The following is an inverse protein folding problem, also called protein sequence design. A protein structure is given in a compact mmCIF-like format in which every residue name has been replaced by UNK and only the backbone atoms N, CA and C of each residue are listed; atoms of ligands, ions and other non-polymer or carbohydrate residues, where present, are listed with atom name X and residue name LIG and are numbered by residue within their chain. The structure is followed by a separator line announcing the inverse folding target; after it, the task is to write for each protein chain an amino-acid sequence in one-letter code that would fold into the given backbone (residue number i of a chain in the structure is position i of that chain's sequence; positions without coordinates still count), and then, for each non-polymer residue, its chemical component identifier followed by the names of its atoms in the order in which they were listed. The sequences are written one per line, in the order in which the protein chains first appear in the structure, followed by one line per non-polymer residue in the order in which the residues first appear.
data_IF_320183041428
#
_entry.id   IF_320183041428
#
_cell.length_a   1.000
_cell.length_b   1.000
_cell.length_c   1.000
_cell.angle_alpha   90.00
_cell.angle_beta   90.00
_cell.angle_gamma   90.00
#
_symmetry.space_group_name_H-M   'P 1'
#
loop_
_entity.id
_entity.type
_entity.pdbx_description
1 polymer ?
#
# COMPACT_ATOMS: atom_id res chain seq x y z
N UNK A 1 -55.95 -38.90 41.86
CA UNK A 1 -56.78 -40.25 41.06
C UNK A 1 -56.03 -40.72 39.94
N UNK A 2 -55.26 -41.64 39.85
CA UNK A 2 -54.22 -42.34 38.48
C UNK A 2 -55.15 -42.65 37.69
N UNK A 3 -54.52 -42.59 36.20
CA UNK A 3 -54.46 -43.70 35.34
C UNK A 3 -53.37 -42.85 34.38
N UNK A 4 -52.43 -43.95 34.27
CA UNK A 4 -51.62 -44.56 33.29
C UNK A 4 -52.28 -44.60 32.57
N UNK A 5 -51.68 -44.29 30.95
CA UNK A 5 -52.09 -45.64 29.92
C UNK A 5 -50.43 -45.77 29.11
N UNK A 6 -50.55 -47.17 28.78
CA UNK A 6 -49.13 -47.44 28.28
C UNK A 6 -49.17 -47.79 26.28
N UNK A 7 -48.02 -47.24 26.06
CA UNK A 7 -47.30 -47.95 24.94
C UNK A 7 -48.12 -48.99 24.09
N UNK A 8 -48.52 -48.83 22.78
CA UNK A 8 -47.30 -50.02 22.17
C UNK A 8 -46.42 -49.24 21.03
N UNK A 9 -45.04 -49.82 20.77
CA UNK A 9 -44.01 -49.88 19.95
C UNK A 9 -44.74 -50.55 18.51
N UNK A 10 -44.08 -49.40 17.88
CA UNK A 10 -44.30 -50.22 16.19
C UNK A 10 -42.99 -49.37 15.14
N UNK A 11 -41.97 -50.66 15.27
CA UNK A 11 -41.34 -50.98 14.76
C UNK A 11 -41.94 -51.05 13.04
N UNK A 12 -41.62 -49.95 12.04
CA UNK A 12 -41.05 -50.05 10.79
C UNK A 12 -39.57 -49.70 10.38
N UNK A 13 -39.18 -50.83 9.52
CA UNK A 13 -37.72 -50.24 8.95
C UNK A 13 -38.15 -49.85 7.57
N UNK A 14 -37.07 -49.61 7.24
CA UNK A 14 -36.17 -49.44 5.76
C UNK A 14 -37.24 -48.18 5.11
N UNK A 15 -36.26 -47.19 4.66
CA UNK A 15 -35.73 -46.92 2.90
C UNK A 15 -34.86 -45.68 3.00
N UNK A 16 -33.32 -46.42 2.94
CA UNK A 16 -32.20 -45.57 3.09
C UNK A 16 -32.56 -45.61 1.32
N UNK A 17 -32.59 -43.68 1.22
CA UNK A 17 -32.59 -42.94 0.07
C UNK A 17 -31.23 -42.71 0.12
N UNK A 18 -30.08 -43.39 -0.73
CA UNK A 18 -28.71 -42.54 -0.74
C UNK A 18 -28.91 -41.01 -1.52
N UNK A 19 -29.44 -40.17 -1.34
CA UNK A 19 -29.80 -38.22 -1.62
C UNK A 19 -27.81 -38.38 -1.80
N UNK A 20 -27.40 -38.24 -3.08
CA UNK A 20 -26.43 -38.28 -3.65
C UNK A 20 -26.33 -36.53 -3.20
N UNK A 21 -25.65 -35.95 -2.43
CA UNK A 21 -25.44 -34.96 -2.56
C UNK A 21 -24.43 -34.55 -3.80
N UNK A 22 -25.71 -33.78 -4.60
CA UNK A 22 -24.76 -32.90 -5.39
C UNK A 22 -23.43 -31.82 -4.88
N UNK A 23 -22.54 -31.99 -4.90
CA UNK A 23 -21.59 -31.30 -4.72
C UNK A 23 -21.86 -30.05 -5.42
N UNK A 24 -21.86 -28.92 -5.42
CA UNK A 24 -22.44 -27.55 -6.20
C UNK A 24 -20.88 -27.55 -6.40
N UNK A 25 -20.38 -26.91 -8.00
CA UNK A 25 -19.03 -27.08 -8.41
C UNK A 25 -18.48 -25.64 -7.79
N UNK A 26 -17.56 -25.96 -6.75
CA UNK A 26 -16.36 -24.94 -6.81
C UNK A 26 -16.41 -24.30 -7.39
N UNK A 27 -16.50 -22.75 -7.12
CA UNK A 27 -16.52 -21.58 -7.94
C UNK A 27 -15.07 -21.07 -8.26
N UNK A 28 -14.83 -21.91 -9.05
CA UNK A 28 -13.37 -22.00 -9.88
C UNK A 28 -12.72 -20.72 -9.21
N UNK A 29 -11.56 -20.73 -8.04
CA UNK A 29 -10.66 -19.81 -7.90
C UNK A 29 -9.91 -19.34 -9.38
N UNK A 30 -10.40 -17.96 -9.87
CA UNK A 30 -9.70 -17.56 -10.84
C UNK A 30 -8.34 -17.64 -10.25
N UNK A 31 -7.77 -18.02 -11.51
CA UNK A 31 -5.90 -18.50 -11.61
C UNK A 31 -5.86 -17.09 -11.79
N UNK A 32 -4.69 -16.72 -10.91
CA UNK A 32 -4.21 -15.20 -10.79
C UNK A 32 -3.24 -15.39 -12.39
N UNK A 33 -4.12 -14.68 -13.21
CA UNK A 33 -3.11 -14.82 -15.06
C UNK A 33 -2.55 -13.06 -14.69
N UNK A 34 -1.10 -13.24 -14.53
CA UNK A 34 -0.32 -12.29 -14.39
C UNK A 34 -0.89 -11.18 -15.92
N UNK A 35 -0.95 -9.84 -15.35
CA UNK A 35 -1.87 -8.52 -16.56
C UNK A 35 -0.05 -9.05 -17.59
N UNK A 36 -0.21 -8.95 -19.01
CA UNK A 36 0.45 -8.63 -20.02
C UNK A 36 0.17 -7.73 -20.47
N UNK A 37 1.16 -6.85 -21.35
CA UNK A 37 1.20 -5.65 -22.27
C UNK A 37 0.08 -5.56 -22.97
N UNK A 38 -0.04 -6.92 -23.89
CA UNK A 38 -0.85 -6.84 -24.41
C UNK A 38 -2.64 -6.81 -23.87
N UNK A 39 -3.02 -7.16 -22.22
CA UNK A 39 -4.03 -7.01 -21.76
C UNK A 39 -4.25 -5.65 -21.12
N UNK A 40 -3.36 -4.62 -21.89
CA UNK A 40 -3.64 -3.58 -20.66
C UNK A 40 -3.59 -2.01 -21.88
N UNK A 41 -4.51 -1.04 -21.87
CA UNK A 41 -4.92 0.03 -22.96
C UNK A 41 -3.20 0.33 -23.09
N UNK A 42 -3.15 0.59 -24.75
CA UNK A 42 -1.97 0.86 -25.07
C UNK A 42 -1.37 2.83 -24.63
N UNK A 43 -2.97 3.31 -24.65
CA UNK A 43 -2.45 4.66 -24.06
C UNK A 43 -2.26 4.83 -22.51
N UNK A 44 -2.59 4.02 -21.93
CA UNK A 44 -1.97 3.85 -20.41
C UNK A 44 -0.95 3.20 -20.25
N UNK A 45 -0.71 2.34 -21.41
CA UNK A 45 1.04 1.47 -20.99
C UNK A 45 1.93 2.80 -21.55
N UNK A 46 1.79 3.56 -22.24
CA UNK A 46 2.71 4.99 -22.91
C UNK A 46 2.85 5.47 -21.81
N UNK A 47 1.77 6.27 -21.20
CA UNK A 47 1.67 6.81 -20.33
C UNK A 47 2.68 6.64 -19.15
N UNK A 48 2.33 5.20 -18.55
CA UNK A 48 3.25 4.05 -17.35
C UNK A 48 4.55 4.10 -17.88
N UNK A 49 4.88 3.79 -19.01
CA UNK A 49 6.51 3.68 -19.43
C UNK A 49 6.73 4.98 -19.19
N UNK A 50 6.54 6.17 -19.79
CA UNK A 50 7.13 7.47 -20.22
C UNK A 50 7.59 7.66 -18.38
N UNK A 51 6.29 7.99 -17.85
CA UNK A 51 6.34 7.97 -16.12
C UNK A 51 7.71 7.04 -15.46
N UNK A 52 7.69 6.02 -15.61
CA UNK A 52 8.76 5.18 -15.06
C UNK A 52 10.26 5.48 -15.73
N UNK A 53 9.97 5.86 -17.28
CA UNK A 53 11.41 5.90 -17.73
C UNK A 53 12.21 7.69 -17.15
N UNK A 54 11.38 8.53 -16.73
CA UNK A 54 11.50 9.99 -16.04
C UNK A 54 11.83 9.35 -14.89
N UNK A 55 11.23 8.76 -13.66
CA UNK A 55 11.43 8.29 -12.78
C UNK A 55 12.64 7.82 -12.37
N UNK A 56 13.23 6.95 -12.91
CA UNK A 56 14.41 5.86 -12.66
C UNK A 56 15.60 6.93 -12.45
N UNK A 57 15.81 7.92 -13.36
CA UNK A 57 16.33 8.95 -12.95
C UNK A 57 16.61 10.00 -11.79
N UNK A 58 15.61 9.81 -11.06
CA UNK A 58 15.77 10.56 -9.81
C UNK A 58 16.31 10.09 -8.65
N UNK A 59 17.40 10.40 -8.37
CA UNK A 59 18.07 10.07 -7.35
C UNK A 59 18.20 10.93 -6.01
N UNK A 60 17.52 12.15 -6.33
CA UNK A 60 16.84 13.01 -5.26
C UNK A 60 15.73 13.80 -5.44
N UNK A 61 15.27 13.89 -4.55
CA UNK A 61 13.63 15.23 -4.81
C UNK A 61 13.32 15.62 -3.63
N UNK A 62 13.26 16.74 -3.88
CA UNK A 62 12.50 17.63 -3.12
C UNK A 62 11.87 18.85 -3.08
N UNK A 63 10.28 19.16 -2.60
CA UNK A 63 9.47 20.31 -2.54
C UNK A 63 8.83 20.48 -1.60
N UNK A 64 7.75 20.85 -2.22
CA UNK A 64 6.70 21.59 -0.46
C UNK A 64 5.77 20.58 -1.28
N UNK A 65 4.53 20.63 -0.36
CA UNK A 65 3.67 19.71 -0.31
C UNK A 65 2.30 20.10 0.47
N UNK A 66 0.91 20.28 -0.03
CA UNK A 66 -0.19 20.96 0.81
C UNK A 66 -1.43 19.96 0.84
N UNK A 67 -1.17 18.86 1.78
CA UNK A 67 -2.50 18.47 2.04
C UNK A 67 -3.54 18.24 2.75
N UNK A 68 -4.71 18.40 2.20
CA UNK A 68 -5.96 18.56 2.72
C UNK A 68 -6.24 17.02 2.75
N UNK A 69 -7.17 16.83 4.23
CA UNK A 69 -7.91 16.09 4.64
C UNK A 69 -9.35 16.42 4.89
N UNK A 70 -10.26 15.74 3.81
CA UNK A 70 -11.41 15.66 3.82
C UNK A 70 -12.29 14.78 4.53
N UNK A 71 -12.89 15.02 5.55
CA UNK A 71 -14.23 14.32 5.99
C UNK A 71 -15.41 14.25 6.06
N UNK A 72 -15.94 13.27 5.00
CA UNK A 72 -17.63 13.50 4.81
C UNK A 72 -18.40 13.15 5.43
N UNK A 73 -17.97 12.74 6.53
CA UNK A 73 -19.05 12.24 7.84
C UNK A 73 -19.35 13.95 8.74
N UNK A 74 -18.32 14.34 8.73
CA UNK A 74 -18.57 15.90 9.94
C UNK A 74 -18.29 16.80 9.17
N UNK A 75 -18.33 17.17 7.27
CA UNK A 75 -17.74 17.56 6.69
C UNK A 75 -16.68 18.91 7.11
N UNK A 76 -15.26 18.36 7.48
CA UNK A 76 -14.86 19.15 7.56
C UNK A 76 -13.14 18.63 6.63
N UNK A 77 -12.10 19.97 6.55
CA UNK A 77 -11.50 20.07 5.84
C UNK A 77 -10.14 20.09 6.64
N UNK A 78 -9.34 19.64 7.02
CA UNK A 78 -8.20 20.03 7.83
C UNK A 78 -6.96 20.15 6.16
N UNK A 79 -6.46 21.11 6.69
CA UNK A 79 -5.25 21.47 5.65
C UNK A 79 -3.74 21.87 6.71
N UNK A 80 -2.61 20.94 6.23
CA UNK A 80 -1.29 21.13 6.38
C UNK A 80 -0.65 21.10 5.49
N UNK A 81 0.70 22.24 5.53
CA UNK A 81 1.56 22.54 4.39
C UNK A 81 3.01 21.65 5.15
N UNK A 82 4.29 21.93 4.11
CA UNK A 82 5.36 21.28 4.83
C UNK A 82 6.21 21.70 3.25
N UNK A 83 7.08 20.04 4.03
CA UNK A 83 7.93 20.19 2.90
C UNK A 83 8.12 18.33 2.55
N UNK A 84 8.86 17.97 1.21
CA UNK A 84 9.18 16.64 1.31
C UNK A 84 10.67 16.30 1.05
N UNK A 85 11.46 15.43 1.07
CA UNK A 85 12.36 15.02 0.67
C UNK A 85 13.05 13.55 0.77
N UNK A 86 13.06 13.20 -0.57
CA UNK A 86 13.56 12.01 -1.36
C UNK A 86 14.87 11.71 -1.44
N UNK A 87 15.87 10.59 -1.00
CA UNK A 87 16.84 10.42 -1.88
C UNK A 87 16.73 8.92 -1.93
N UNK A 88 17.44 8.53 -2.93
CA UNK A 88 17.38 7.10 -3.80
C UNK A 88 18.80 6.50 -2.87
N UNK A 89 17.80 5.01 -2.82
CA UNK A 89 16.89 4.04 -3.40
C UNK A 89 15.83 4.03 -2.08
N UNK A 90 16.05 4.52 -0.76
CA UNK A 90 14.97 4.40 -0.11
C UNK A 90 14.62 5.52 1.11
N UNK A 91 15.63 6.47 0.91
CA UNK A 91 15.41 7.28 2.23
C UNK A 91 14.16 8.61 1.34
N UNK A 92 13.43 8.95 2.74
CA UNK A 92 12.56 9.69 2.76
C UNK A 92 12.21 10.59 4.03
N UNK A 93 11.66 11.73 3.71
CA UNK A 93 11.21 12.75 4.64
C UNK A 93 9.93 13.33 4.45
N UNK A 94 9.07 13.60 5.35
CA UNK A 94 8.02 14.56 4.94
C UNK A 94 7.58 14.93 6.41
N UNK A 95 7.80 16.52 6.36
CA UNK A 95 7.85 16.98 7.52
C UNK A 95 6.25 18.34 7.15
N UNK A 96 5.05 18.00 8.24
CA UNK A 96 3.59 19.11 8.03
C UNK A 96 3.38 19.75 9.01
N UNK A 97 3.62 20.79 8.77
CA UNK A 97 2.72 22.24 9.83
C UNK A 97 1.61 22.42 9.83
N UNK A 98 1.04 22.43 10.81
CA UNK A 98 0.10 23.65 10.72
C UNK A 98 -0.39 24.82 9.84
N UNK A 99 -1.61 25.22 9.46
CA UNK A 99 -1.91 26.06 8.72
C UNK A 99 -2.34 26.99 9.59
N UNK A 100 -2.12 28.54 9.75
CA UNK A 100 -3.19 29.33 10.72
C UNK A 100 -4.26 29.77 9.63
N UNK A 101 -5.11 29.41 10.39
CA UNK A 101 -6.38 29.95 9.42
C UNK A 101 -6.92 31.28 10.10
N UNK A 102 -6.79 32.03 8.73
CA UNK A 102 -7.02 33.17 8.79
C UNK A 102 -8.29 33.57 7.97
N UNK A 103 -8.74 35.24 8.73
CA UNK A 103 -10.21 35.37 7.75
C UNK A 103 -10.11 35.50 6.38
N UNK A 104 -9.00 36.06 5.70
CA UNK A 104 -9.34 36.06 4.68
C UNK A 104 -9.13 34.98 3.85
N UNK A 105 -8.50 33.39 4.15
CA UNK A 105 -8.74 32.29 3.90
C UNK A 105 -10.37 31.73 3.91
N UNK A 106 -10.87 32.06 5.46
CA UNK A 106 -12.29 32.15 5.06
C UNK A 106 -13.38 32.53 4.29
N UNK A 107 -12.73 33.64 4.12
CA UNK A 107 -13.57 34.58 2.95
C UNK A 107 -13.64 34.59 1.92
N UNK A 108 -12.47 33.65 1.39
CA UNK A 108 -12.22 33.11 -0.24
C UNK A 108 -13.23 32.37 -0.15
N UNK A 109 -13.51 31.46 0.69
CA UNK A 109 -14.34 30.03 0.69
C UNK A 109 -15.59 30.15 0.47
N UNK A 110 -15.77 31.33 0.92
CA UNK A 110 -17.11 32.07 0.98
C UNK A 110 -17.80 32.53 -0.70
N UNK A 111 -16.75 32.84 -1.62
CA UNK A 111 -16.69 33.68 -2.39
C UNK A 111 -17.81 32.67 -3.75
N UNK A 112 -18.69 33.34 -4.67
CA UNK A 112 -19.82 32.86 -5.98
C UNK A 112 -18.49 32.04 -6.64
N UNK A 113 -18.38 30.71 -6.84
CA UNK A 113 -17.59 30.01 -7.29
C UNK A 113 -16.37 29.15 -6.74
N UNK A 114 -16.17 29.58 -5.44
CA UNK A 114 -15.08 29.05 -5.10
C UNK A 114 -15.11 27.69 -4.61
N UNK A 115 -13.92 26.95 -5.48
CA UNK A 115 -13.33 25.40 -5.57
C UNK A 115 -13.52 25.06 -4.63
N UNK A 116 -14.62 24.75 -3.16
CA UNK A 116 -14.47 24.13 -2.00
C UNK A 116 -15.69 23.17 -1.94
N UNK A 117 -15.19 21.80 -1.52
CA UNK A 117 -16.32 21.02 -0.92
C UNK A 117 -17.09 21.68 -0.31
N UNK A 118 -18.39 20.69 -0.41
CA UNK A 118 -19.63 21.30 0.16
C UNK A 118 -20.55 20.11 0.54
N UNK A 119 -21.39 20.35 1.56
CA UNK A 119 -22.21 19.19 2.10
C UNK A 119 -23.51 19.69 1.98
N UNK A 120 -24.48 19.72 1.89
CA UNK A 120 -26.30 20.47 1.63
C UNK A 120 -25.76 21.31 1.81
N UNK A 121 -25.01 22.36 0.62
CA UNK A 121 -25.05 23.40 -0.07
C UNK A 121 -24.11 24.43 0.76
N UNK A 122 -23.76 23.88 2.36
CA UNK A 122 -22.73 24.28 2.60
C UNK A 122 -21.19 24.01 2.77
N UNK A 123 -20.27 25.00 2.43
CA UNK A 123 -18.69 24.14 2.55
C UNK A 123 -18.17 23.73 3.70
N UNK A 124 -17.64 22.58 3.05
CA UNK A 124 -16.59 22.26 4.73
C UNK A 124 -16.46 23.01 5.71
N UNK A 125 -16.29 22.59 6.87
CA UNK A 125 -15.37 23.59 7.77
C UNK A 125 -14.32 23.70 7.76
N UNK A 126 -13.57 24.78 7.86
CA UNK A 126 -12.10 24.01 7.82
C UNK A 126 -11.39 24.39 8.86
N UNK A 127 -10.40 23.75 8.93
CA UNK A 127 -9.61 23.41 10.32
C UNK A 127 -8.22 23.16 9.99
N UNK A 128 -7.04 23.12 11.33
CA UNK A 128 -5.91 23.29 10.82
C UNK A 128 -5.67 21.65 11.13
N UNK A 129 -4.63 20.93 10.93
CA UNK A 129 -4.40 19.64 11.01
C UNK A 129 -3.28 19.53 11.49
N UNK A 130 -2.85 18.57 12.49
CA UNK A 130 -1.92 18.17 13.33
C UNK A 130 -0.65 18.59 12.76
N UNK A 131 0.45 18.83 13.08
CA UNK A 131 1.47 18.68 13.11
C UNK A 131 1.92 17.44 13.14
N UNK A 132 2.64 16.70 12.12
CA UNK A 132 3.46 15.30 11.91
C UNK A 132 4.72 15.15 11.07
N UNK A 133 5.62 14.63 11.37
CA UNK A 133 7.01 14.53 10.54
C UNK A 133 6.91 12.52 10.67
N UNK A 134 7.16 12.34 9.13
CA UNK A 134 7.22 10.94 8.48
C UNK A 134 9.06 11.04 7.96
N UNK A 135 9.66 10.29 8.60
CA UNK A 135 11.05 9.85 8.17
C UNK A 135 11.29 8.28 8.26
N UNK A 136 12.06 8.22 7.07
CA UNK A 136 12.31 6.80 6.63
C UNK A 136 14.02 6.78 6.51
N UNK A 137 14.92 6.45 7.07
CA UNK A 137 16.05 6.37 7.05
C UNK A 137 16.72 5.46 6.36
N UNK A 138 16.27 4.38 5.61
CA UNK A 138 16.54 3.25 4.81
C UNK A 138 16.56 2.00 5.70
N UNK A 139 16.82 2.14 7.20
CA UNK A 139 16.42 1.07 8.60
C UNK A 139 15.16 1.05 8.98
N UNK A 140 14.95 2.39 9.40
CA UNK A 140 13.21 2.83 10.02
C UNK A 140 12.46 3.47 9.30
N UNK A 141 11.50 3.18 10.02
CA UNK A 141 9.70 4.04 9.45
C UNK A 141 9.64 4.77 10.89
N UNK A 142 9.83 6.18 11.04
CA UNK A 142 9.48 6.77 12.27
C UNK A 142 8.64 7.98 12.00
N UNK A 143 7.44 7.42 12.55
CA UNK A 143 6.26 8.60 12.49
C UNK A 143 6.23 9.35 13.65
N UNK A 144 5.98 10.87 13.42
CA UNK A 144 6.22 11.77 14.71
C UNK A 144 5.28 12.28 14.94
N UNK A 145 4.52 12.31 15.74
CA UNK A 145 3.04 14.00 15.96
C UNK A 145 4.12 14.74 17.44
N UNK A 146 4.25 16.02 16.59
CA UNK A 146 4.63 16.70 17.34
C UNK A 146 4.37 17.36 18.14
N UNK A 147 2.79 17.65 18.26
CA UNK A 147 1.79 17.71 19.39
C UNK A 147 1.76 17.16 20.58
N UNK A 148 1.56 15.98 20.16
CA UNK A 148 1.37 14.96 21.42
C UNK A 148 3.23 14.36 22.11
N UNK A 149 4.22 15.17 21.47
CA UNK A 149 4.98 14.39 21.59
C UNK A 149 5.27 13.13 21.31
N UNK A 150 4.87 12.46 20.67
CA UNK A 150 4.89 10.89 20.38
C UNK A 150 5.84 10.75 18.98
N UNK A 151 6.30 9.57 19.09
CA UNK A 151 6.99 8.92 17.90
C UNK A 151 7.30 7.08 17.99
N UNK A 152 6.46 6.96 16.73
CA UNK A 152 6.64 5.60 16.54
C UNK A 152 7.55 4.79 15.56
N UNK A 153 8.12 4.10 16.02
CA UNK A 153 9.60 3.64 15.27
C UNK A 153 9.23 2.04 14.57
N UNK A 154 8.99 1.93 13.57
CA UNK A 154 9.12 0.98 12.75
C UNK A 154 10.75 0.73 12.00
N UNK A 155 11.24 -1.20 12.30
CA UNK A 155 12.46 -1.45 11.92
C UNK A 155 11.73 -1.59 10.40
N UNK A 156 12.30 -1.26 9.73
CA UNK A 156 12.25 -2.41 7.91
C UNK A 156 12.64 -3.40 8.10
N UNK A 157 12.01 -4.63 7.43
CA UNK A 157 12.71 -5.76 7.44
C UNK A 157 13.93 -5.62 6.21
N UNK A 158 14.98 -6.83 6.56
CA UNK A 158 16.14 -6.41 6.04
C UNK A 158 15.60 -6.30 4.27
N UNK A 159 14.67 -7.24 3.63
CA UNK A 159 14.00 -7.19 2.38
C UNK A 159 13.60 -6.12 1.30
N UNK A 160 12.98 -5.16 2.99
CA UNK A 160 12.42 -3.85 2.39
C UNK A 160 13.74 -2.90 2.05
N UNK A 161 14.88 -3.40 2.76
CA UNK A 161 15.88 -2.37 2.89
C UNK A 161 16.38 -1.99 1.55
N UNK A 162 16.88 -0.74 1.14
CA UNK A 162 17.43 -0.27 0.25
C UNK A 162 16.33 -0.50 -1.21
N UNK A 163 15.35 -0.75 -1.26
CA UNK A 163 13.96 -0.43 -1.87
C UNK A 163 13.53 0.63 -2.09
N UNK A 164 12.94 1.23 -3.35
CA UNK A 164 11.69 2.40 -3.44
C UNK A 164 10.68 2.45 -2.33
N UNK A 165 10.58 4.02 -1.67
CA UNK A 165 9.83 3.92 -0.63
C UNK A 165 7.85 4.18 -1.18
N UNK A 166 7.73 2.38 -1.62
CA UNK A 166 6.29 2.80 -2.19
C UNK A 166 5.37 2.81 -1.44
N UNK A 167 6.02 2.05 -0.13
CA UNK A 167 4.79 2.27 1.19
C UNK A 167 4.47 3.34 1.83
N UNK A 168 5.61 4.50 1.08
CA UNK A 168 5.32 5.37 2.35
C UNK A 168 3.72 6.39 2.16
N UNK A 169 4.30 7.87 3.13
CA UNK A 169 2.79 8.23 3.00
C UNK A 169 2.61 9.08 1.61
N UNK A 170 3.93 9.27 0.92
CA UNK A 170 3.30 9.72 -0.14
C UNK A 170 3.47 8.75 -1.38
N UNK A 171 2.78 7.71 -1.36
CA UNK A 171 2.43 6.93 -2.59
C UNK A 171 2.33 7.47 -3.94
N UNK A 172 3.19 6.96 -5.07
CA UNK A 172 3.09 7.69 -6.59
C UNK A 172 3.41 9.06 -6.61
N UNK A 173 4.54 9.22 -5.70
CA UNK A 173 5.88 10.05 -6.34
C UNK A 173 6.51 9.66 -7.65
N UNK A 174 6.91 8.46 -7.50
CA UNK A 174 7.43 7.59 -8.91
C UNK A 174 6.81 6.91 -9.71
N UNK A 175 7.29 6.45 -11.10
CA UNK A 175 6.64 5.97 -11.77
C UNK A 175 7.08 4.31 -11.30
N UNK A 176 6.11 3.33 -11.23
CA UNK A 176 6.59 1.87 -11.60
C UNK A 176 6.93 1.16 -12.45
N UNK A 177 7.71 0.46 -12.72
CA UNK A 177 7.90 -0.29 -14.48
C UNK A 177 6.37 -0.61 -14.73
N UNK A 178 5.72 -0.38 -16.15
CA UNK A 178 4.45 -0.75 -16.11
C UNK A 178 4.12 -2.17 -15.98
N UNK A 179 4.32 -3.47 -16.18
CA UNK A 179 4.35 -4.40 -15.55
C UNK A 179 3.91 -4.53 -14.17
N UNK A 180 5.01 -4.01 -13.77
CA UNK A 180 4.60 -3.52 -12.20
C UNK A 180 3.39 -3.36 -11.15
N UNK A 181 3.17 -1.98 -12.13
CA UNK A 181 2.08 -0.70 -12.15
C UNK A 181 1.01 -1.69 -12.26
N UNK A 182 0.57 -2.64 -13.15
CA UNK A 182 -0.75 -3.18 -13.49
C UNK A 182 -0.60 -4.14 -13.12
N UNK A 183 0.56 -4.82 -12.57
CA UNK A 183 -0.26 -6.40 -11.76
C UNK A 183 -0.51 -5.89 -10.22
N UNK A 184 0.40 -4.56 -9.37
CA UNK A 184 -0.12 -4.40 -8.21
C UNK A 184 -1.44 -3.69 -7.95
N UNK A 185 -1.82 -2.55 -9.24
CA UNK A 185 -3.01 -1.69 -8.99
C UNK A 185 -3.69 -2.31 -10.46
N UNK A 186 -5.06 -2.41 -10.41
CA UNK A 186 -5.95 -1.95 -11.18
C UNK A 186 -6.17 -0.21 -11.88
N UNK A 187 -5.41 -0.39 -13.06
CA UNK A 187 -5.45 1.08 -13.31
C UNK A 187 -6.32 1.76 -14.55
N UNK A 188 -6.34 3.02 -14.60
CA UNK A 188 -7.49 3.38 -15.46
C UNK A 188 -7.07 4.73 -16.13
N UNK A 189 -6.19 4.83 -16.97
CA UNK A 189 -6.62 6.43 -17.40
C UNK A 189 -7.70 7.23 -18.47
N UNK A 190 -7.77 8.28 -16.97
CA UNK A 190 -8.81 9.13 -17.03
C UNK A 190 -8.59 10.25 -18.28
N UNK A 191 -7.90 10.48 -18.41
CA UNK A 191 -7.17 11.76 -19.45
C UNK A 191 -5.70 11.51 -20.05
N UNK A 192 -5.85 11.55 -21.13
CA UNK A 192 -4.51 11.69 -22.02
C UNK A 192 -3.61 13.44 -21.95
N UNK A 193 -2.86 13.48 -21.30
CA UNK A 193 -2.29 14.86 -21.85
C UNK A 193 -2.62 15.22 -23.55
N UNK A 194 -2.31 16.23 -23.64
CA UNK A 194 -2.50 17.58 -24.60
C UNK A 194 -1.55 18.64 -24.82
N UNK A 195 -2.11 18.82 -26.51
CA UNK A 195 -1.25 20.02 -26.49
C UNK A 195 -1.59 21.32 -25.32
N UNK A 196 -2.50 21.18 -25.35
CA UNK A 196 -3.33 22.42 -24.13
C UNK A 196 -2.97 22.34 -22.47
N UNK A 197 -2.95 20.91 -22.58
CA UNK A 197 -2.56 20.42 -21.27
C UNK A 197 -1.58 19.19 -20.98
N UNK A 198 -0.68 19.04 -20.45
CA UNK A 198 0.22 17.77 -20.14
C UNK A 198 0.35 16.72 -19.24
N UNK A 199 -0.51 17.45 -18.44
CA UNK A 199 -1.22 16.83 -17.43
C UNK A 199 -2.12 15.41 -17.73
N UNK A 200 -1.28 13.98 -17.79
CA UNK A 200 -2.53 12.53 -17.44
C UNK A 200 -3.05 12.19 -16.31
N UNK A 201 -4.67 11.61 -16.55
CA UNK A 201 -5.03 11.62 -14.99
C UNK A 201 -5.23 9.94 -15.38
N UNK A 202 -4.71 9.52 -14.04
CA UNK A 202 -4.50 8.41 -13.72
C UNK A 202 -5.13 7.62 -12.55
N UNK A 203 -5.92 6.80 -12.56
CA UNK A 203 -7.06 6.34 -10.92
C UNK A 203 -6.47 4.81 -11.22
N UNK A 204 -6.02 4.42 -9.95
CA UNK A 204 -5.78 3.40 -8.96
C UNK A 204 -6.18 2.62 -8.21
N UNK A 205 -6.53 1.35 -8.60
CA UNK A 205 -7.23 0.74 -7.16
C UNK A 205 -5.83 -0.28 -6.48
N UNK A 206 -5.62 -1.08 -5.22
CA UNK A 206 -4.65 -2.04 -4.83
C UNK A 206 -5.94 -3.13 -5.32
N UNK A 207 -4.68 -3.81 -5.64
CA UNK A 207 -4.70 -5.12 -5.70
C UNK A 207 -4.05 -6.42 -4.30
N UNK A 208 -3.54 -5.39 -3.77
CA UNK A 208 -2.92 -6.31 -2.74
C UNK A 208 -3.72 -6.13 -1.28
N UNK A 209 -3.70 -6.70 -0.50
CA UNK A 209 -4.68 -6.23 0.88
C UNK A 209 -3.76 -4.95 1.51
N UNK A 210 -2.46 -5.51 1.88
CA UNK A 210 -1.26 -4.60 1.93
C UNK A 210 -1.88 -3.20 1.95
N UNK A 211 -1.59 -2.80 0.01
CA UNK A 211 -2.10 -1.78 -0.15
C UNK A 211 -3.66 -1.15 0.12
N UNK A 212 -4.55 -2.25 0.10
CA UNK A 212 -6.22 -1.90 0.49
C UNK A 212 -6.37 -1.63 1.84
N UNK A 213 -5.34 -2.03 3.02
CA UNK A 213 -5.62 -1.20 4.37
C UNK A 213 -5.32 0.09 3.99
N UNK A 214 -4.59 0.72 3.56
CA UNK A 214 -3.85 1.98 3.20
C UNK A 214 -5.04 2.91 2.85
N UNK A 215 -5.32 2.37 1.79
CA UNK A 215 -6.30 3.34 0.84
C UNK A 215 -6.91 2.54 -0.11
N UNK A 216 -8.17 3.07 -0.62
CA UNK A 216 -9.01 2.25 -1.54
C UNK A 216 -9.20 2.48 -2.87
N UNK A 217 -8.59 3.46 -3.21
CA UNK A 217 -8.86 4.62 -4.16
C UNK A 217 -7.58 5.61 -4.64
N UNK A 218 -6.82 5.72 -5.20
CA UNK A 218 -6.26 7.09 -5.91
C UNK A 218 -6.19 7.46 -6.96
N UNK A 219 -6.08 8.79 -7.42
CA UNK A 219 -6.11 9.71 -8.25
C UNK A 219 -4.91 10.49 -8.60
N UNK A 220 -4.09 10.24 -9.67
CA UNK A 220 -3.02 11.33 -9.78
C UNK A 220 -2.81 11.81 -11.43
N UNK A 221 -2.76 13.25 -10.71
CA UNK A 221 -2.23 14.30 -11.89
C UNK A 221 -1.09 13.93 -12.01
N UNK A 222 -0.59 13.52 -13.63
CA UNK A 222 0.78 13.40 -13.44
C UNK A 222 1.05 14.89 -14.77
N UNK A 223 2.27 15.59 -14.18
CA UNK A 223 3.01 15.92 -15.17
C UNK A 223 3.56 15.71 -16.51
N UNK A 224 3.45 15.25 -17.22
CA UNK A 224 4.20 14.03 -18.75
C UNK A 224 5.30 14.52 -18.91
N UNK A 225 5.49 16.05 -18.83
CA UNK A 225 6.65 16.88 -19.55
C UNK A 225 7.89 16.55 -17.91
N UNK A 226 7.51 16.63 -17.13
CA UNK A 226 8.13 15.93 -15.80
C UNK A 226 8.27 14.60 -14.89
N UNK A 227 7.49 14.02 -15.86
CA UNK A 227 7.37 13.01 -14.96
C UNK A 227 6.84 12.96 -13.19
N UNK A 228 6.34 14.20 -13.08
CA UNK A 228 6.32 14.70 -11.42
C UNK A 228 4.26 14.51 -11.45
N UNK A 229 4.05 14.00 -10.10
CA UNK A 229 2.84 14.14 -9.86
C UNK A 229 2.68 15.91 -9.37
N UNK A 230 1.55 16.59 -9.68
CA UNK A 230 1.35 17.46 -9.14
C UNK A 230 0.04 17.10 -8.13
N UNK A 231 -0.85 16.73 -8.55
CA UNK A 231 -1.95 16.11 -7.28
C UNK A 231 -1.88 14.62 -7.17
N UNK A 232 -1.65 14.15 -5.98
CA UNK A 232 -2.45 12.67 -5.49
C UNK A 232 -3.75 12.92 -4.23
N UNK A 233 -4.50 12.33 -5.25
CA UNK A 233 -5.91 12.27 -3.81
C UNK A 233 -6.08 10.63 -3.53
N UNK A 234 -5.94 10.37 -2.53
CA UNK A 234 -5.89 9.00 -1.54
C UNK A 234 -7.43 8.89 -1.03
N UNK A 235 -8.26 8.15 -1.32
CA UNK A 235 -9.52 7.33 -0.83
C UNK A 235 -9.33 6.26 0.10
N UNK A 236 -9.54 6.82 1.92
CA UNK A 236 -9.74 5.96 2.61
C UNK A 236 -10.04 4.68 2.76
N UNK A 237 -9.99 3.41 3.25
CA UNK A 237 -10.64 2.35 3.13
C UNK A 237 -12.05 2.47 3.44
N UNK A 238 -12.25 3.08 4.88
CA UNK A 238 -13.70 3.60 4.98
C UNK A 238 -14.83 4.38 4.18
N UNK A 239 -13.70 4.35 2.82
CA UNK A 239 -14.64 6.18 1.85
C UNK A 239 -15.07 6.98 2.44
N UNK A 240 -15.26 7.76 3.48
CA UNK A 240 -15.27 8.60 4.34
C UNK A 240 -14.40 9.51 4.69
N UNK A 241 -13.29 9.20 4.49
CA UNK A 241 -12.10 10.29 4.29
C UNK A 241 -10.90 10.06 2.55
N UNK A 242 -10.83 11.09 2.77
CA UNK A 242 -9.93 11.32 1.32
C UNK A 242 -8.58 12.75 2.12
N UNK A 243 -7.28 12.01 1.59
CA UNK A 243 -6.08 13.06 1.43
C UNK A 243 -6.17 13.35 0.07
N UNK A 244 -6.00 14.88 0.05
CA UNK A 244 -5.41 15.42 -1.35
C UNK A 244 -4.32 15.82 -0.90
N UNK A 245 -3.02 15.10 -1.91
CA UNK A 245 -1.37 16.30 -1.48
C UNK A 245 -1.17 16.97 -3.04
N UNK A 246 -1.11 17.94 -3.02
CA UNK A 246 -0.62 19.22 -3.82
C UNK A 246 0.66 19.51 -4.07
N UNK A 247 1.61 18.73 -4.63
CA UNK A 247 2.95 19.65 -4.97
C UNK A 247 3.40 21.00 -5.78
N UNK A 248 4.55 21.10 -5.19
CA UNK A 248 4.85 22.44 -5.34
C UNK A 248 6.38 22.46 -5.92
N UNK A 249 6.64 23.79 -6.44
CA UNK A 249 8.51 23.63 -6.05
C UNK A 249 9.01 22.52 -6.55
N UNK A 250 8.98 21.57 -6.83
CA UNK A 250 8.97 20.35 -7.26
C UNK A 250 10.72 20.17 -7.72
N UNK A 251 11.93 19.94 -7.25
CA UNK A 251 13.28 20.21 -7.46
C UNK A 251 13.91 18.43 -7.75
N UNK A 252 14.45 17.71 -8.64
CA UNK A 252 15.10 16.64 -9.52
C UNK A 252 16.38 17.25 -9.24
N UNK A 253 17.26 16.15 -8.65
CA UNK A 253 18.85 15.84 -8.67
C UNK A 253 19.47 17.23 -8.75
N UNK A 254 19.10 18.15 -7.71
CA UNK A 254 19.89 19.43 -7.01
C UNK A 254 21.15 19.18 -6.47
N UNK A 255 22.47 19.38 -6.78
CA UNK A 255 22.89 19.20 -5.76
C UNK A 255 22.75 20.38 -4.29
N UNK A 256 23.31 19.68 -3.49
CA UNK A 256 22.95 20.61 -2.06
C UNK A 256 21.99 21.61 -2.03
N UNK A 257 21.07 20.95 -1.89
CA UNK A 257 19.21 21.40 -2.26
C UNK A 257 19.02 22.24 -1.07
N UNK A 258 17.86 23.28 -1.02
CA UNK A 258 17.36 24.46 -0.01
C UNK A 258 16.92 23.40 1.70
N UNK A 259 16.81 22.01 1.19
CA UNK A 259 16.93 20.91 2.56
C UNK A 259 17.50 20.97 3.55
N UNK A 260 18.68 20.69 2.98
CA UNK A 260 20.25 20.37 3.75
C UNK A 260 20.59 21.61 4.14
N UNK A 261 20.27 22.89 3.80
CA UNK A 261 20.32 24.32 4.88
C UNK A 261 19.47 24.11 5.78
N UNK A 262 18.19 23.66 5.69
CA UNK A 262 17.10 23.70 6.73
C UNK A 262 17.01 22.65 8.55
N UNK A 263 18.04 21.22 7.54
CA UNK A 263 17.53 19.97 8.58
C UNK A 263 19.43 19.98 9.03
N UNK A 264 20.46 20.50 8.53
CA UNK A 264 21.52 19.98 8.89
C UNK A 264 22.69 19.08 8.13
N UNK A 265 23.28 18.36 8.59
CA UNK A 265 24.03 17.45 8.08
C UNK A 265 23.48 16.52 7.33
N UNK A 266 22.63 16.18 8.12
CA UNK A 266 21.62 14.42 7.49
C UNK A 266 20.02 15.00 7.74
N UNK A 267 19.05 15.27 6.59
CA UNK A 267 17.93 15.23 6.43
C UNK A 267 16.83 14.33 7.19
N UNK A 268 17.75 12.97 7.23
CA UNK A 268 17.03 11.96 7.85
C UNK A 268 17.40 11.74 9.02
N UNK A 269 18.19 11.94 9.77
CA UNK A 269 18.95 11.65 11.40
C UNK A 269 17.75 12.75 12.19
N UNK A 270 16.79 12.11 12.87
CA UNK A 270 15.64 12.94 13.64
C UNK A 270 16.47 12.54 15.55
N UNK A 271 16.04 13.88 15.80
CA UNK A 271 16.55 13.68 17.66
C UNK A 271 14.65 13.21 17.95
N UNK A 272 14.61 11.95 18.74
CA UNK A 272 13.71 11.78 19.36
C UNK A 272 13.76 11.90 21.10
N UNK A 273 14.58 12.11 21.65
CA UNK A 273 14.93 12.38 22.95
C UNK A 273 14.05 13.62 23.55
N UNK A 274 13.16 13.92 23.04
CA UNK A 274 12.25 14.94 23.51
C UNK A 274 10.85 13.99 23.28
N UNK A 275 10.71 13.15 22.85
CA UNK A 275 9.57 12.47 22.50
C UNK A 275 9.01 10.68 23.19
N UNK A 276 8.25 10.70 23.50
CA UNK A 276 8.04 9.17 23.52
C UNK A 276 8.15 8.59 22.85
N UNK A 277 9.06 7.60 22.63
CA UNK A 277 9.02 6.39 21.87
C UNK A 277 8.58 4.98 21.91
N UNK A 278 7.24 4.96 20.83
CA UNK A 278 7.01 3.27 20.98
C UNK A 278 7.29 2.90 19.73
N UNK A 279 7.92 1.62 20.04
CA UNK A 279 8.48 0.31 19.22
C UNK A 279 7.44 -0.15 18.45
N UNK A 280 7.00 0.30 17.36
CA UNK A 280 6.38 -0.92 17.05
C UNK A 280 6.45 -2.01 16.66
N UNK A 281 6.84 -3.21 17.39
CA UNK A 281 7.06 -4.17 17.04
C UNK A 281 6.26 -4.89 15.87
N UNK A 282 6.33 -5.63 14.57
CA UNK A 282 4.93 -5.37 13.88
C UNK A 282 4.52 -7.01 14.15
N UNK A 283 4.74 -7.72 15.10
CA UNK A 283 4.52 -8.65 15.47
C UNK A 283 2.68 -8.42 16.13
N UNK A 284 2.50 -7.31 16.18
CA UNK A 284 1.00 -6.94 17.02
C UNK A 284 0.37 -6.48 15.29
N UNK A 285 -0.79 -7.51 14.87
CA UNK A 285 -1.60 -7.49 14.30
C UNK A 285 -2.90 -7.43 14.85
N UNK A 286 -3.56 -5.95 14.00
CA UNK A 286 -5.17 -5.14 14.56
C UNK A 286 -4.91 -5.22 15.94
N UNK A 287 -6.28 -4.31 15.83
CA UNK A 287 -6.47 -3.16 17.43
C UNK A 287 -7.35 -3.71 18.66
N UNK A 288 -6.22 -3.64 19.22
CA UNK A 288 -6.64 -4.32 20.96
C UNK A 288 -8.28 -4.65 20.98
N UNK A 289 -8.60 -5.30 20.83
CA UNK A 289 -9.88 -5.48 21.33
C UNK A 289 -9.79 -6.40 23.18
N UNK A 290 -10.12 -5.57 24.04
CA UNK A 290 -9.61 -5.91 25.31
C UNK A 290 -9.73 -7.13 25.73
N UNK A 291 -8.50 -7.82 26.55
CA UNK A 291 -8.48 -9.50 26.82
C UNK A 291 -9.66 -9.98 27.42
N UNK A 292 -10.23 -10.90 26.66
CA UNK A 292 -11.09 -12.20 27.49
C UNK A 292 -9.97 -13.38 27.21
N UNK A 293 -9.59 -13.51 28.22
CA UNK A 293 -8.47 -14.73 28.46
C UNK A 293 -9.16 -15.95 28.20
N UNK A 294 -8.86 -16.51 26.67
CA UNK A 294 -8.54 -17.89 26.34
C UNK A 294 -7.10 -18.72 25.85
N UNK A 295 -7.18 -19.68 26.82
CA UNK A 295 -5.94 -20.65 26.26
C UNK A 295 -5.93 -20.37 24.35
N UNK A 296 -5.16 -19.76 24.10
CA UNK A 296 -4.30 -20.39 22.77
C UNK A 296 -3.49 -21.17 22.32
N UNK A 297 -3.66 -22.58 21.70
CA UNK A 297 -2.50 -22.89 21.35
C UNK A 297 -1.61 -22.04 20.29
N UNK A 298 -0.51 -22.59 19.99
CA UNK A 298 0.37 -21.63 19.21
C UNK A 298 -0.40 -21.60 18.14
N UNK A 299 -0.02 -20.41 17.33
CA UNK A 299 -0.80 -20.32 15.98
C UNK A 299 0.42 -20.98 15.08
N UNK A 300 0.01 -21.78 14.00
CA UNK A 300 1.34 -22.91 13.32
C UNK A 300 1.50 -21.34 12.12
N UNK A 301 2.95 -21.18 11.43
CA UNK A 301 3.52 -20.59 10.99
C UNK A 301 2.64 -20.31 9.21
N UNK A 302 2.48 -19.08 8.65
CA UNK A 302 1.73 -19.26 7.63
C UNK A 302 2.58 -19.29 6.13
N UNK A 303 2.60 -19.95 5.08
CA UNK A 303 3.48 -19.53 3.86
C UNK A 303 3.48 -18.17 3.08
N UNK A 304 4.51 -17.25 3.26
CA UNK A 304 4.50 -15.98 2.62
C UNK A 304 4.20 -16.20 1.41
N UNK A 305 3.87 -15.20 0.45
CA UNK A 305 4.17 -15.09 -0.78
C UNK A 305 5.41 -14.76 -1.46
N UNK A 306 5.91 -15.24 -2.24
CA UNK A 306 7.49 -15.15 -2.60
C UNK A 306 7.79 -15.26 -3.99
N UNK A 307 6.33 -14.76 -5.02
CA UNK A 307 6.44 -14.89 -6.24
C UNK A 307 7.46 -13.05 -6.64
N UNK A 308 7.97 -13.35 -7.39
CA UNK A 308 8.65 -12.08 -7.90
C UNK A 308 9.98 -12.00 -7.25
N UNK A 309 10.68 -13.27 -5.92
CA UNK A 309 11.54 -13.02 -5.08
C UNK A 309 12.54 -13.74 -6.59
N UNK A 310 13.87 -13.47 -5.65
CA UNK A 310 14.92 -13.96 -6.21
C UNK A 310 14.95 -15.90 -5.54
N UNK A 311 15.60 -16.76 -6.31
CA UNK A 311 14.86 -17.95 -5.48
C UNK A 311 15.95 -18.01 -4.43
N UNK A 312 17.02 -17.27 -4.62
CA UNK A 312 17.91 -17.54 -3.11
C UNK A 312 17.31 -16.56 -2.43
N UNK A 313 16.56 -15.41 -2.42
CA UNK A 313 16.07 -14.84 -1.39
C UNK A 313 14.61 -15.24 -0.80
N UNK A 314 13.55 -16.30 -1.43
CA UNK A 314 12.62 -16.65 -1.19
C UNK A 314 13.01 -18.40 -0.26
N UNK A 315 14.26 -18.49 -0.94
CA UNK A 315 14.90 -19.64 0.27
C UNK A 315 14.82 -19.38 1.33
N UNK A 316 15.97 -18.37 1.59
CA UNK A 316 16.11 -18.07 2.77
C UNK A 316 15.19 -17.20 3.31
N UNK A 317 13.94 -17.27 3.27
CA UNK A 317 12.47 -16.54 3.89
C UNK A 317 11.98 -18.01 4.60
N UNK A 318 11.84 -19.17 3.67
CA UNK A 318 11.58 -20.41 3.92
C UNK A 318 12.62 -21.11 5.38
N UNK A 319 13.52 -21.09 5.33
CA UNK A 319 14.55 -21.46 6.25
C UNK A 319 14.50 -20.42 7.31
N UNK A 320 13.93 -19.34 7.49
CA UNK A 320 13.67 -18.58 8.67
C UNK A 320 12.19 -19.44 9.22
N UNK A 321 11.36 -19.77 8.46
CA UNK A 321 10.06 -20.59 8.97
C UNK A 321 10.19 -21.69 9.65
N UNK A 322 11.47 -22.31 9.36
CA UNK A 322 11.97 -23.83 9.41
C UNK A 322 11.49 -24.79 8.44
N UNK A 323 11.48 -24.22 7.74
CA UNK A 323 11.56 -24.96 6.13
C UNK A 323 12.55 -25.28 5.85
N UNK A 324 12.69 -26.76 5.61
CA UNK A 324 14.26 -27.37 5.61
C UNK A 324 14.68 -27.21 4.12
N UNK A 325 16.46 -27.18 3.31
CA UNK A 325 16.43 -27.00 1.95
C UNK A 325 15.90 -28.23 1.62
N UNK A 326 15.27 -29.61 2.37
CA UNK A 326 15.10 -30.94 1.29
C UNK A 326 13.62 -30.79 1.00
N UNK A 327 13.01 -29.93 2.00
CA UNK A 327 11.26 -29.64 1.94
C UNK A 327 11.13 -28.59 0.77
N UNK A 328 12.04 -27.72 0.48
CA UNK A 328 12.11 -26.70 -0.87
C UNK A 328 12.35 -27.71 -2.13
N UNK A 329 11.80 -27.52 -3.15
CA UNK A 329 11.62 -27.87 -4.96
C UNK A 329 11.93 -26.60 -5.39
N UNK A 330 12.88 -26.62 -6.79
CA UNK A 330 12.69 -25.87 -7.52
C UNK A 330 12.59 -26.42 -8.60
N UNK A 331 11.65 -25.65 -9.23
CA UNK A 331 11.18 -26.42 -10.82
C UNK A 331 11.09 -25.35 -11.92
N UNK A 332 10.91 -26.10 -12.86
CA UNK A 332 10.98 -25.19 -14.24
C UNK A 332 9.27 -24.45 -14.49
N UNK A 333 9.55 -23.13 -14.45
CA UNK A 333 8.18 -22.17 -15.00
C UNK A 333 8.52 -21.70 -16.29
N UNK A 334 7.92 -20.84 -16.70
CA UNK A 334 7.66 -20.65 -18.23
C UNK A 334 8.75 -19.62 -18.54
N UNK A 335 9.29 -19.68 -19.94
CA UNK A 335 9.90 -18.68 -20.25
C UNK A 335 9.87 -17.40 -19.92
N UNK A 336 10.96 -16.35 -19.31
CA UNK A 336 11.02 -14.93 -18.82
C UNK A 336 10.92 -14.07 -20.18
N UNK A 337 9.66 -12.87 -19.94
CA UNK A 337 10.12 -12.13 -20.76
C UNK A 337 10.52 -10.77 -20.60
N UNK A 338 11.36 -11.17 -19.80
CA UNK A 338 12.25 -9.84 -19.39
C UNK A 338 13.94 -10.93 -18.66
N UNK A 339 14.86 -9.73 -19.14
CA UNK A 339 15.97 -11.49 -19.03
C UNK A 339 16.24 -10.87 -17.52
N UNK A 340 15.65 -9.59 -16.70
CA UNK A 340 16.21 -9.84 -15.23
C UNK A 340 15.37 -10.44 -14.46
N UNK A 341 13.80 -11.20 -14.94
CA UNK A 341 12.87 -12.42 -14.13
C UNK A 341 13.74 -13.73 -14.38
N UNK A 342 14.84 -13.83 -14.78
CA UNK A 342 15.63 -14.95 -14.76
C UNK A 342 15.72 -15.92 -13.20
N UNK A 343 15.31 -17.11 -13.46
CA UNK A 343 15.70 -17.39 -12.24
C UNK A 343 14.61 -16.90 -10.91
N UNK A 344 13.69 -15.80 -11.27
CA UNK A 344 13.02 -15.41 -9.99
C UNK A 344 11.77 -16.25 -10.02
N UNK A 345 10.69 -16.55 -8.59
CA UNK A 345 10.09 -17.24 -8.57
C UNK A 345 8.48 -16.53 -9.62
N UNK A 346 8.33 -17.28 -10.48
CA UNK A 346 7.02 -17.46 -11.14
C UNK A 346 5.16 -17.65 -10.23
N UNK A 347 5.67 -18.46 -9.47
CA UNK A 347 4.69 -19.12 -8.56
C UNK A 347 5.56 -20.01 -7.32
N UNK A 348 4.99 -20.60 -6.82
CA UNK A 348 4.45 -21.29 -5.49
C UNK A 348 3.79 -22.22 -5.25
N UNK A 349 3.97 -23.51 -4.28
CA UNK A 349 3.08 -24.38 -4.16
C UNK A 349 3.48 -24.21 -3.05
N UNK A 350 2.98 -24.35 -1.49
CA UNK A 350 1.88 -24.06 -0.92
C UNK A 350 1.52 -22.39 -1.57
N UNK A 351 0.39 -22.11 -1.81
CA UNK A 351 -0.30 -20.98 -1.91
C UNK A 351 0.02 -20.41 -0.28
N UNK A 352 0.59 -18.40 -0.80
CA UNK A 352 0.55 -17.52 0.13
C UNK A 352 -0.52 -18.10 1.42
N UNK A 353 -0.59 -17.84 2.36
CA UNK A 353 -1.36 -17.89 4.04
C UNK A 353 -2.06 -19.39 4.13
N UNK A 354 -1.54 -20.28 3.27
CA UNK A 354 -1.83 -21.57 3.77
C UNK A 354 -0.90 -21.70 5.26
N UNK A 355 -1.07 -22.70 6.33
CA UNK A 355 -0.29 -23.35 7.01
C UNK A 355 1.03 -24.01 7.06
N UNK A 356 1.57 -23.51 7.39
CA UNK A 356 2.93 -24.34 7.74
C UNK A 356 2.91 -25.27 8.49
N UNK A 357 2.91 -26.80 8.23
CA UNK A 357 3.46 -27.62 9.48
C UNK A 357 5.37 -28.58 9.20
N UNK A 358 5.19 -29.34 10.10
CA UNK A 358 6.71 -30.00 9.75
C UNK A 358 6.55 -30.91 8.63
N UNK A 359 5.86 -31.39 8.24
CA UNK A 359 5.46 -31.99 6.55
C UNK A 359 5.52 -30.98 5.55
N UNK A 360 5.28 -29.92 5.47
CA UNK A 360 5.06 -28.86 4.53
C UNK A 360 6.38 -28.89 3.63
N UNK A 361 5.87 -29.07 2.49
CA UNK A 361 6.87 -29.17 0.98
C UNK A 361 6.61 -28.29 -0.01
N UNK A 362 7.59 -27.08 -0.46
CA UNK A 362 7.32 -25.90 -0.73
C UNK A 362 8.07 -25.93 -2.01
N UNK A 363 6.84 -25.49 -3.47
CA UNK A 363 7.69 -25.88 -4.62
C UNK A 363 7.40 -24.56 -5.12
N UNK A 364 8.67 -24.13 -5.92
CA UNK A 364 9.04 -22.88 -6.40
C UNK A 364 9.29 -23.11 -7.89
N UNK A 365 8.31 -22.88 -8.75
CA UNK A 365 8.26 -22.35 -10.51
C UNK A 365 9.41 -20.85 -10.84
N UNK A 366 10.15 -21.38 -11.18
CA UNK A 366 11.24 -20.23 -11.59
C UNK A 366 11.00 -19.88 -12.90
N UNK A 367 11.18 -18.89 -13.75
CA UNK A 367 11.24 -18.10 -14.47
C UNK A 367 12.64 -19.09 -15.36
N UNK A 368 12.51 -19.48 -16.55
CA UNK A 368 13.55 -19.74 -17.65
C UNK A 368 14.07 -19.26 -17.97
N UNK A 369 15.31 -18.95 -18.73
CA UNK A 369 15.84 -18.46 -20.40
C UNK A 369 14.40 -18.96 -21.54
N UNK A 370 14.47 -17.73 -22.52
CA UNK A 370 14.05 -18.61 -23.45
C UNK A 370 14.60 -19.34 -24.13
#
# INVERSE_FOLDING_TARGET
MRRSLVIPVLLAAWCVDAAFAQQSPVRNARSFRPVQRADVDPDLWTVLEDWSEKSTGFRRLEGQVLRRTYDTTFAVEQVVRGYFYYEAPDKGRLDLDTVEINQKMLAARQKKGAKVRRKNGEPFKLETGLSEKWVCDGQRIINIEVDSKSAEVHKLPEELQGRNIMNGPLPFLFGLPPLRAVNRFTLNLIRLPSEQSPFAILKAQPKRPDDASSWQEAEVILDTRTGLPAHVRLLRPSGKQEDVYSFSSLTVNRPGGRIFEFFGRDPFKVDLRDYQVNLADRDRGAPAERPVVRNSSPIDPLVPDLVGMSHEDAEAVLKRLGITRKQIRKLRGNPAGDPDDVYRVQRQRPEPGEPIDAETRVALYLWTKA
#
